data_IF_934608845344
#
_entry.id   IF_934608845344
#
_cell.length_a   1.000
_cell.length_b   1.000
_cell.length_c   1.000
_cell.angle_alpha   90.00
_cell.angle_beta   90.00
_cell.angle_gamma   90.00
#
_symmetry.space_group_name_H-M   'P 1'
#
loop_
_entity.id
_entity.type
_entity.pdbx_description
1 polymer ?
#
# COMPACT_ATOMS: atom_id res chain seq x y z
N UNK A 1 14.09 22.93 -6.35
CA UNK A 1 14.63 21.77 -6.19
C UNK A 1 13.61 21.23 -8.38
N UNK A 2 14.37 20.19 -8.67
CA UNK A 2 13.99 19.30 -9.71
C UNK A 2 12.77 18.03 -9.23
N UNK A 3 11.76 18.42 -8.70
CA UNK A 3 10.61 17.23 -8.03
C UNK A 3 10.27 16.77 -9.44
N UNK A 4 9.98 15.81 -10.12
CA UNK A 4 9.66 14.84 -10.87
C UNK A 4 8.20 14.02 -10.52
N UNK A 5 8.67 13.66 -9.15
CA UNK A 5 7.55 12.40 -8.79
C UNK A 5 7.32 13.10 -7.12
N UNK A 6 6.16 12.50 -6.63
CA UNK A 6 5.76 12.98 -5.37
C UNK A 6 4.77 11.71 -5.06
N UNK A 7 5.13 11.34 -3.91
CA UNK A 7 4.47 10.14 -3.88
C UNK A 7 3.91 10.92 -2.04
N UNK A 8 2.93 10.11 -1.95
CA UNK A 8 2.30 9.95 -0.58
C UNK A 8 1.48 8.85 0.20
N UNK A 9 1.97 8.50 1.19
CA UNK A 9 0.41 7.47 2.06
C UNK A 9 -0.66 8.21 2.09
N UNK A 10 -1.33 7.41 2.69
CA UNK A 10 -2.47 7.47 2.28
C UNK A 10 -3.10 7.49 3.93
N UNK A 11 -3.04 6.86 4.53
CA UNK A 11 -3.74 6.93 6.34
C UNK A 11 -3.10 7.66 7.33
N UNK A 12 -3.39 8.67 7.19
CA UNK A 12 -2.70 9.08 8.81
C UNK A 12 -1.97 10.64 8.00
N UNK A 13 -1.81 10.31 6.70
CA UNK A 13 -0.76 11.35 6.00
C UNK A 13 -1.38 12.04 4.49
N UNK A 14 -2.28 11.62 3.90
CA UNK A 14 -2.66 12.26 2.40
C UNK A 14 -4.06 11.94 2.93
N UNK A 15 -5.19 11.57 3.80
CA UNK A 15 -6.43 11.65 3.77
C UNK A 15 -6.67 11.95 5.70
N UNK A 16 -7.57 12.68 5.85
CA UNK A 16 -8.13 13.30 6.84
C UNK A 16 -8.13 11.84 8.09
N UNK A 17 -8.27 12.45 9.28
CA UNK A 17 -9.24 11.15 10.46
C UNK A 17 -10.54 10.90 9.86
N UNK A 18 -11.06 11.19 8.98
CA UNK A 18 -12.61 10.96 8.85
C UNK A 18 -12.14 10.28 7.77
N UNK A 19 -10.95 9.89 7.11
CA UNK A 19 -10.51 9.00 5.77
C UNK A 19 -11.08 9.62 4.19
N UNK A 20 -11.04 10.93 4.60
CA UNK A 20 -11.72 11.92 3.15
C UNK A 20 -10.09 12.53 2.51
N UNK A 21 -10.23 12.35 1.58
CA UNK A 21 -9.32 13.38 0.21
C UNK A 21 -9.32 14.83 0.48
N UNK A 22 -8.33 15.54 0.48
CA UNK A 22 -8.37 16.89 0.94
C UNK A 22 -9.23 17.55 -0.95
N UNK A 23 -10.09 18.28 -0.56
CA UNK A 23 -11.00 18.87 -1.47
C UNK A 23 -9.96 19.62 -2.94
N UNK A 24 -9.04 20.30 -2.50
CA UNK A 24 -8.48 20.87 -3.62
C UNK A 24 -7.27 19.68 -3.63
N UNK A 25 -7.56 18.65 -3.74
CA UNK A 25 -5.91 17.60 -4.20
C UNK A 25 -6.44 17.76 -5.39
N UNK A 26 -7.20 17.15 -6.28
CA UNK A 26 -7.68 16.92 -7.40
C UNK A 26 -6.70 18.19 -8.78
N UNK A 27 -7.58 19.15 -8.60
CA UNK A 27 -6.86 20.45 -9.21
C UNK A 27 -5.07 20.67 -9.20
N UNK A 28 -4.85 20.01 -7.83
CA UNK A 28 -3.47 20.47 -7.35
C UNK A 28 -2.84 19.25 -8.35
N UNK A 29 -3.05 18.52 -8.46
CA UNK A 29 -2.43 17.07 -8.56
C UNK A 29 -2.62 17.61 -10.74
N UNK A 30 -3.52 18.25 -11.13
CA UNK A 30 -3.73 18.10 -11.92
C UNK A 30 -2.51 19.48 -12.90
N UNK A 31 -2.57 20.53 -11.87
CA UNK A 31 -1.49 21.39 -12.00
C UNK A 31 -0.09 21.29 -12.19
N UNK A 32 0.20 19.93 -11.16
CA UNK A 32 1.66 19.09 -10.95
C UNK A 32 2.10 18.69 -12.46
N UNK A 33 0.48 17.90 -12.85
CA UNK A 33 0.96 17.10 -14.56
C UNK A 33 1.03 18.44 -15.22
N UNK A 34 0.42 18.94 -15.20
CA UNK A 34 0.59 20.40 -16.38
C UNK A 34 2.10 20.79 -16.41
N UNK A 35 2.79 20.67 -14.88
CA UNK A 35 4.52 21.07 -14.90
C UNK A 35 5.28 19.82 -15.06
N UNK A 36 4.72 18.74 -15.27
CA UNK A 36 5.39 17.58 -15.49
C UNK A 36 6.06 17.04 -14.15
N UNK A 37 5.20 17.04 -13.56
CA UNK A 37 5.64 16.34 -11.98
C UNK A 37 4.15 15.02 -12.09
N UNK A 38 4.65 13.82 -11.38
CA UNK A 38 3.86 13.11 -11.22
C UNK A 38 3.20 12.61 -9.94
N UNK A 39 1.96 12.48 -9.56
CA UNK A 39 2.02 12.04 -8.37
C UNK A 39 1.43 10.64 -7.94
N UNK A 40 1.69 9.90 -6.93
CA UNK A 40 1.71 8.51 -6.66
C UNK A 40 1.01 8.18 -4.71
N UNK A 41 -0.01 8.36 -5.37
CA UNK A 41 -0.89 7.67 -3.72
C UNK A 41 0.74 6.19 -3.63
N UNK A 42 0.57 6.12 -1.80
CA UNK A 42 1.16 4.92 -1.61
C UNK A 42 0.94 4.09 -0.27
N UNK A 43 0.14 2.91 -0.43
CA UNK A 43 -0.49 2.42 0.39
C UNK A 43 -0.44 0.87 0.13
N UNK A 44 -0.62 -0.03 1.40
CA UNK A 44 -0.44 -1.35 1.69
C UNK A 44 -2.38 -1.50 1.31
N UNK A 45 -3.09 -0.72 1.15
CA UNK A 45 -4.30 -0.77 0.18
C UNK A 45 -4.14 -1.65 -1.05
N UNK A 46 -5.32 -2.50 -1.42
CA UNK A 46 -5.38 -3.04 -2.68
C UNK A 46 -5.17 -1.89 -3.87
N UNK A 47 -4.57 -2.35 -5.05
CA UNK A 47 -4.56 -1.11 -6.01
C UNK A 47 -6.26 -0.77 -6.24
N UNK A 48 -6.82 -1.41 -6.71
CA UNK A 48 -8.59 -1.38 -7.09
C UNK A 48 -8.91 -0.16 -6.30
N UNK A 49 -8.97 -0.31 -5.21
CA UNK A 49 -9.17 0.24 -3.76
C UNK A 49 -9.06 1.79 -3.72
N UNK A 50 -7.56 2.04 -4.22
CA UNK A 50 -6.59 3.14 -4.26
C UNK A 50 -7.29 4.33 -5.93
N UNK A 51 -7.27 3.41 -6.92
CA UNK A 51 -8.03 3.61 -8.29
C UNK A 51 -9.25 4.03 -8.27
N UNK A 52 -9.95 3.35 -7.37
CA UNK A 52 -11.42 4.12 -7.29
C UNK A 52 -11.78 5.13 -6.40
N UNK A 53 -10.91 5.05 -5.24
CA UNK A 53 -11.01 6.18 -4.39
C UNK A 53 -10.47 7.61 -5.17
N UNK A 54 -9.53 7.48 -6.20
CA UNK A 54 -9.09 8.96 -6.79
C UNK A 54 -10.34 8.71 -8.29
N UNK A 55 -11.39 8.51 -8.57
CA UNK A 55 -12.18 8.43 -9.34
C UNK A 55 -12.07 9.09 -10.49
N UNK A 56 -12.19 10.59 -11.23
CA UNK A 56 -12.24 11.33 -12.22
C UNK A 56 -10.38 11.32 -12.56
N UNK A 57 -9.82 11.39 -11.98
CA UNK A 57 -8.14 11.71 -12.08
C UNK A 57 -7.28 10.29 -12.26
N UNK A 58 -7.68 8.78 -11.83
CA UNK A 58 -7.06 7.57 -11.48
C UNK A 58 -6.15 7.29 -12.49
N UNK A 59 -6.55 7.76 -13.97
CA UNK A 59 -5.84 7.53 -14.99
C UNK A 59 -4.53 8.22 -15.18
N UNK A 60 -4.39 9.64 -13.94
CA UNK A 60 -3.40 10.35 -14.08
C UNK A 60 -2.43 10.44 -13.42
N UNK A 61 -2.77 9.54 -12.72
CA UNK A 61 -1.86 9.05 -11.22
C UNK A 61 -0.64 7.68 -11.84
N UNK A 62 0.06 7.38 -10.71
CA UNK A 62 1.00 6.26 -10.32
C UNK A 62 0.30 5.97 -9.47
N UNK A 63 0.67 4.86 -8.86
CA UNK A 63 0.38 3.93 -7.43
C UNK A 63 1.25 2.73 -7.02
N UNK A 64 1.58 3.50 -5.73
CA UNK A 64 2.41 2.33 -5.05
C UNK A 64 1.27 1.52 -4.01
N UNK A 65 1.05 0.49 -4.59
CA UNK A 65 -0.35 -0.33 -3.79
C UNK A 65 0.67 -1.54 -3.04
N UNK A 66 -0.40 -2.26 -2.15
CA UNK A 66 -0.13 -3.76 -1.61
C UNK A 66 1.62 -2.74 -1.04
N UNK A 67 1.63 -1.69 0.10
CA UNK A 67 2.98 -1.57 0.83
C UNK A 67 4.18 -1.78 -0.64
N UNK A 68 4.11 -1.66 -1.97
CA UNK A 68 4.73 -1.58 -3.08
C UNK A 68 5.00 -2.89 -3.83
N UNK A 69 4.72 -3.57 -3.44
CA UNK A 69 4.32 -5.28 -3.97
C UNK A 69 3.23 -5.42 -5.43
N UNK A 70 2.84 -3.91 -5.74
CA UNK A 70 2.05 -3.77 -7.00
C UNK A 70 2.08 -1.98 -7.48
N UNK A 71 2.77 -1.81 -8.60
CA UNK A 71 3.03 -0.70 -8.75
C UNK A 71 1.85 -0.52 -10.37
N UNK A 72 1.91 0.76 -10.38
CA UNK A 72 0.97 0.89 -11.52
C UNK A 72 1.06 2.11 -12.50
N UNK A 73 1.02 2.24 -13.43
CA UNK A 73 0.82 4.13 -13.91
C UNK A 73 -0.72 3.86 -14.81
N UNK A 74 -1.42 4.75 -14.36
CA UNK A 74 -2.74 4.98 -14.36
C UNK A 74 -3.30 3.55 -14.01
N UNK A 75 -3.98 2.63 -15.10
CA UNK A 75 -4.60 1.37 -15.22
C UNK A 75 -4.16 0.17 -14.99
N UNK A 76 -2.59 0.39 -15.70
CA UNK A 76 -1.57 -0.37 -16.03
C UNK A 76 -0.85 -1.08 -15.26
N UNK A 77 -0.85 -1.91 -14.95
CA UNK A 77 0.43 -2.73 -13.72
C UNK A 77 1.74 -2.42 -14.68
N UNK A 78 2.83 -1.97 -14.20
CA UNK A 78 4.13 -1.40 -14.46
C UNK A 78 5.30 -2.37 -14.17
N UNK A 79 4.93 -3.00 -12.53
CA UNK A 79 5.81 -3.23 -11.68
C UNK A 79 4.90 -4.50 -10.74
N UNK A 80 5.12 -5.46 -10.34
CA UNK A 80 4.70 -6.58 -9.97
C UNK A 80 5.79 -7.49 -8.68
N UNK A 81 5.53 -7.46 -7.69
CA UNK A 81 7.00 -7.95 -6.65
C UNK A 81 5.69 -9.54 -6.60
N UNK A 82 6.09 -10.48 -7.13
CA UNK A 82 5.44 -11.81 -6.95
C UNK A 82 5.79 -12.21 -5.81
N UNK A 83 4.98 -13.05 -4.72
CA UNK A 83 5.42 -14.09 -3.42
C UNK A 83 5.92 -15.40 -4.31
N UNK A 84 7.34 -16.41 -3.34
CA UNK A 84 7.02 -17.45 -4.00
C UNK A 84 5.95 -18.40 -3.87
N UNK A 85 5.78 -19.19 -4.91
CA UNK A 85 4.33 -19.77 -4.94
C UNK A 85 4.86 -20.81 -3.68
N UNK A 86 5.58 -21.47 -3.24
CA UNK A 86 5.51 -22.64 -2.22
C UNK A 86 5.15 -22.24 -1.09
N UNK A 87 5.62 -20.49 -0.51
CA UNK A 87 5.16 -20.05 0.31
C UNK A 87 3.71 -19.57 0.67
N UNK A 88 3.57 -19.12 -0.53
CA UNK A 88 1.74 -18.85 -0.93
C UNK A 88 0.96 -20.03 -0.79
N UNK A 89 1.59 -21.32 -1.26
CA UNK A 89 0.71 -22.32 -0.70
C UNK A 89 0.58 -22.71 0.59
N UNK A 90 1.56 -22.84 1.41
CA UNK A 90 2.09 -23.51 2.56
C UNK A 90 1.14 -22.46 3.28
N UNK A 91 1.01 -21.05 2.97
CA UNK A 91 0.27 -19.98 3.72
C UNK A 91 -0.79 -20.34 3.81
N UNK A 92 -1.81 -20.68 2.45
CA UNK A 92 -3.44 -20.79 2.49
C UNK A 92 -3.36 -22.50 3.45
N UNK A 93 -2.81 -23.77 3.05
CA UNK A 93 -2.94 -24.86 3.70
C UNK A 93 -2.71 -24.45 5.56
N UNK A 94 -2.13 -23.82 5.73
CA UNK A 94 -1.71 -23.49 6.99
C UNK A 94 -3.17 -22.62 7.69
N UNK A 95 -3.60 -21.93 6.73
CA UNK A 95 -4.53 -21.07 7.75
C UNK A 95 -6.41 -21.74 7.43
N UNK A 96 -6.16 -22.59 6.69
CA UNK A 96 -7.18 -23.76 6.86
C UNK A 96 -7.28 -24.73 8.19
N UNK A 97 -5.65 -24.83 8.56
CA UNK A 97 -5.89 -25.69 9.80
C UNK A 97 -6.15 -24.75 10.87
N UNK A 98 -6.77 -23.54 10.91
CA UNK A 98 -6.82 -22.71 12.14
C UNK A 98 -8.18 -22.00 12.43
N UNK A 99 -8.76 -22.68 13.51
CA UNK A 99 -10.17 -22.73 13.86
C UNK A 99 -10.76 -20.92 13.86
N UNK A 100 -11.44 -19.93 12.60
CA UNK A 100 -12.13 -18.99 12.53
C UNK A 100 -11.03 -17.74 11.96
N UNK A 101 -10.23 -18.68 11.34
CA UNK A 101 -8.97 -17.66 10.48
C UNK A 101 -9.35 -17.79 8.66
N UNK A 102 -9.26 -17.50 8.35
CA UNK A 102 -9.40 -17.15 6.28
C UNK A 102 -8.26 -15.99 6.49
N UNK A 103 -8.47 -16.53 4.66
CA UNK A 103 -7.30 -15.73 4.03
C UNK A 103 -7.70 -15.16 2.69
N UNK A 104 -7.12 -13.99 2.15
CA UNK A 104 -7.79 -13.39 1.28
C UNK A 104 -6.54 -13.31 0.00
N UNK A 105 -6.37 -13.49 -0.60
CA UNK A 105 -4.78 -13.21 -1.53
C UNK A 105 -4.79 -12.20 -2.70
N UNK A 106 -4.05 -11.36 -2.79
CA UNK A 106 -3.69 -10.06 -3.80
C UNK A 106 -3.25 -10.68 -4.89
N UNK A 107 -4.47 -10.73 -6.27
CA UNK A 107 -3.00 -10.94 -7.72
C UNK A 107 -3.32 -9.81 -8.11
N UNK A 108 -2.78 -9.54 -9.60
CA UNK A 108 -2.66 -8.81 -10.31
C UNK A 108 -3.98 -7.96 -10.79
N UNK A 109 -4.84 -9.05 -10.73
CA UNK A 109 -6.69 -8.97 -11.11
C UNK A 109 -7.32 -8.78 -10.70
N UNK A 110 -7.08 -8.79 -8.95
CA UNK A 110 -7.80 -8.58 -7.85
C UNK A 110 -7.56 -9.01 -6.50
N UNK A 111 -8.08 -9.48 -5.62
CA UNK A 111 -7.95 -10.18 -4.13
C UNK A 111 -9.25 -11.26 -4.24
N UNK A 112 -8.91 -12.38 -4.09
CA UNK A 112 -9.43 -13.88 -3.92
C UNK A 112 -9.57 -14.22 -2.55
N UNK A 113 -10.75 -14.88 -2.25
CA UNK A 113 -10.96 -15.31 -1.12
C UNK A 113 -11.71 -16.70 -1.29
N UNK A 114 -11.70 -17.64 -0.59
CA UNK A 114 -12.22 -19.01 -0.58
C UNK A 114 -13.83 -19.00 -0.35
N UNK A 115 -14.35 -19.99 -1.18
CA UNK A 115 -15.65 -19.85 -0.94
C UNK A 115 -16.31 -20.19 0.70
N UNK A 116 -15.18 -20.95 0.82
CA UNK A 116 -15.61 -21.60 3.16
C UNK A 116 -15.45 -20.44 3.86
N UNK A 117 -15.04 -19.51 3.20
CA UNK A 117 -14.95 -18.11 4.26
C UNK A 117 -16.44 -17.64 5.15
N UNK A 118 -15.97 -17.40 5.93
CA UNK A 118 -17.28 -16.76 6.93
C UNK A 118 -17.96 -15.49 6.36
N UNK A 119 -19.18 -15.25 6.88
CA UNK A 119 -19.63 -14.54 6.26
C UNK A 119 -19.73 -12.80 6.44
N UNK A 120 -19.00 -13.13 8.18
CA UNK A 120 -17.63 -11.89 8.73
C UNK A 120 -16.51 -11.96 8.04
N UNK A 121 -15.51 -12.68 7.67
CA UNK A 121 -14.59 -12.61 7.01
C UNK A 121 -14.36 -12.04 5.45
N UNK A 122 -15.95 -12.73 4.52
CA UNK A 122 -16.28 -11.94 3.21
C UNK A 122 -16.54 -10.42 3.72
N UNK A 123 -17.26 -9.99 4.48
CA UNK A 123 -17.65 -8.73 4.68
C UNK A 123 -16.54 -7.74 5.36
N UNK A 124 -15.15 -8.27 6.07
CA UNK A 124 -13.82 -7.52 5.91
C UNK A 124 -13.17 -7.53 5.08
N UNK A 125 -13.57 -8.61 3.70
CA UNK A 125 -12.72 -8.34 2.47
C UNK A 125 -13.08 -7.65 1.51
N UNK A 126 -14.61 -7.62 1.76
CA UNK A 126 -15.13 -6.36 0.93
C UNK A 126 -15.01 -4.99 1.18
N UNK A 127 -14.82 -4.76 2.15
CA UNK A 127 -14.66 -3.59 3.27
C UNK A 127 -13.26 -3.25 2.42
N UNK A 128 -12.02 -3.93 2.22
CA UNK A 128 -10.64 -3.35 2.11
C UNK A 128 -10.59 -3.76 0.67
N UNK A 129 -11.06 -4.43 0.05
CA UNK A 129 -10.64 -4.70 -1.13
C UNK A 129 -11.73 -4.46 -2.10
N UNK A 130 -11.97 -3.41 -2.86
CA UNK A 130 -12.96 -3.14 -3.82
C UNK A 130 -13.18 -4.40 -5.07
N UNK A 131 -12.03 -5.13 -5.44
CA UNK A 131 -11.97 -5.73 -6.28
C UNK A 131 -11.49 -6.99 -5.59
N UNK A 132 -13.09 -8.09 -5.21
CA UNK A 132 -12.24 -9.22 -4.17
C UNK A 132 -13.67 -10.40 -4.91
N UNK A 133 -12.88 -11.22 -5.23
CA UNK A 133 -14.14 -11.96 -6.15
C UNK A 133 -13.57 -14.24 -5.16
N UNK A 134 -15.01 -14.18 -5.36
CA UNK A 134 -14.93 -15.84 -4.56
C UNK A 134 -14.47 -16.82 -5.25
N UNK A 135 -13.63 -17.92 -4.85
CA UNK A 135 -12.75 -19.19 -5.99
C UNK A 135 -13.45 -20.40 -5.10
N UNK A 136 -13.82 -21.07 -6.12
CA UNK A 136 -13.60 -22.73 -4.90
C UNK A 136 -12.86 -23.17 -4.23
N UNK A 137 -11.34 -22.63 -4.70
CA UNK A 137 -10.07 -22.91 -3.91
C UNK A 137 -8.92 -22.32 -4.57
N UNK A 138 -8.42 -21.68 -3.27
CA UNK A 138 -6.85 -20.78 -3.36
C UNK A 138 -6.31 -21.41 -3.65
N UNK A 139 -5.81 -22.36 -3.42
CA UNK A 139 -4.67 -23.51 -3.67
C UNK A 139 -3.96 -23.14 -5.26
N UNK A 140 -5.55 -23.78 -6.14
CA UNK A 140 -5.67 -23.94 -7.18
C UNK A 140 -5.55 -22.88 -8.19
N UNK A 141 -6.33 -20.99 -7.42
CA UNK A 141 -6.01 -20.36 -8.20
C UNK A 141 -4.49 -19.60 -8.29
N UNK A 142 -4.06 -19.83 -7.08
CA UNK A 142 -2.18 -19.51 -6.96
C UNK A 142 -1.79 -20.27 -7.66
N UNK A 143 -2.00 -21.29 -8.33
CA UNK A 143 -0.89 -22.21 -9.29
C UNK A 143 -1.06 -21.73 -10.23
N UNK A 144 -1.95 -20.56 -10.96
CA UNK A 144 -2.12 -20.28 -11.74
C UNK A 144 -2.06 -18.75 -12.25
N UNK A 145 -2.07 -18.02 -10.88
CA UNK A 145 -1.66 -16.65 -10.97
C UNK A 145 -1.02 -16.32 -9.65
N UNK A 146 0.21 -15.04 -10.40
CA UNK A 146 1.45 -14.88 -9.50
C UNK A 146 0.59 -14.07 -8.34
N UNK A 147 0.91 -14.31 -6.83
CA UNK A 147 0.58 -13.18 -5.92
C UNK A 147 1.15 -12.19 -4.92
N UNK A 148 0.89 -11.37 -4.97
CA UNK A 148 1.89 -10.65 -4.12
C UNK A 148 1.61 -10.05 -2.67
N UNK A 149 0.60 -10.39 -2.39
CA UNK A 149 0.40 -10.45 -0.35
C UNK A 149 -0.23 -11.55 -0.60
N UNK A 150 -0.94 -12.35 0.73
CA UNK A 150 -1.28 -13.39 1.64
C UNK A 150 -1.96 -12.38 2.70
N UNK A 151 -3.02 -12.16 2.73
CA UNK A 151 -3.79 -11.51 3.92
C UNK A 151 -4.60 -12.36 4.79
N UNK A 152 -4.22 -12.40 6.03
CA UNK A 152 -4.99 -13.58 7.08
C UNK A 152 -5.62 -12.71 8.10
N UNK A 153 -7.02 -13.15 8.40
CA UNK A 153 -7.92 -12.81 8.85
C UNK A 153 -8.05 -13.89 10.16
N UNK A 154 -8.41 -12.91 11.32
CA UNK A 154 -8.93 -13.98 12.57
C UNK A 154 -9.52 -12.44 13.40
N UNK A 155 -10.61 -12.59 13.15
CA UNK A 155 -11.25 -11.40 13.97
C UNK A 155 -11.10 -11.27 15.42
N UNK A 156 -10.66 -10.37 15.63
CA UNK A 156 -9.88 -9.21 17.45
C UNK A 156 -8.74 -10.47 17.84
N UNK A 157 -7.81 -11.16 16.54
CA UNK A 157 -6.87 -11.92 17.34
C UNK A 157 -6.08 -12.36 16.33
N UNK A 158 -5.51 -11.52 15.95
CA UNK A 158 -4.90 -11.57 14.62
C UNK A 158 -3.70 -11.74 15.22
N UNK A 159 -2.69 -11.14 16.37
CA UNK A 159 -1.51 -11.37 17.25
C UNK A 159 -1.57 -12.17 17.98
N UNK A 160 -2.93 -13.09 18.94
CA UNK A 160 -2.80 -13.54 19.89
C UNK A 160 -2.83 -15.21 18.57
N UNK A 161 -3.30 -14.90 17.82
CA UNK A 161 -3.19 -16.54 17.04
C UNK A 161 -2.69 -16.46 15.68
N UNK A 162 -2.71 -15.72 14.94
CA UNK A 162 -2.38 -15.23 13.23
C UNK A 162 -0.56 -15.52 13.66
N UNK A 163 -0.04 -14.35 14.20
CA UNK A 163 1.68 -13.78 14.30
C UNK A 163 2.31 -15.48 14.93
N UNK A 164 1.89 -15.88 15.85
CA UNK A 164 2.60 -17.00 16.46
C UNK A 164 2.38 -18.53 15.57
N UNK A 165 1.42 -18.55 14.75
CA UNK A 165 1.04 -19.76 13.71
C UNK A 165 2.01 -19.39 12.44
N UNK A 166 2.44 -18.25 12.07
CA UNK A 166 3.24 -17.95 11.06
C UNK A 166 4.41 -16.90 11.55
N UNK A 167 4.85 -17.77 12.59
CA UNK A 167 6.14 -17.26 13.12
C UNK A 167 7.36 -18.09 12.40
N UNK A 168 7.82 -18.79 11.92
CA UNK A 168 8.24 -20.00 10.87
C UNK A 168 8.99 -19.81 9.64
N UNK A 169 7.29 -18.50 8.59
CA UNK A 169 7.51 -17.76 7.87
C UNK A 169 8.55 -16.77 8.11
N UNK A 170 8.91 -16.34 8.93
CA UNK A 170 10.11 -15.03 9.10
C UNK A 170 11.31 -15.80 8.08
N UNK A 171 11.97 -15.26 7.42
CA UNK A 171 12.88 -15.14 6.62
C UNK A 171 12.14 -16.08 5.00
N UNK A 172 11.17 -16.62 5.15
CA UNK A 172 10.78 -16.46 3.52
C UNK A 172 9.53 -15.90 3.07
N UNK A 173 8.89 -15.05 3.99
CA UNK A 173 7.70 -13.69 3.38
C UNK A 173 8.31 -12.56 4.98
N UNK A 174 8.22 -11.14 4.40
CA UNK A 174 7.68 -10.40 4.99
C UNK A 174 6.30 -10.70 6.28
N UNK A 175 6.06 -10.65 7.25
CA UNK A 175 4.86 -10.73 8.14
C UNK A 175 4.58 -9.60 8.83
N UNK A 176 3.61 -8.83 8.29
CA UNK A 176 3.75 -7.37 9.39
C UNK A 176 2.00 -8.08 10.20
N UNK A 177 2.11 -7.59 11.00
CA UNK A 177 0.50 -7.03 11.96
C UNK A 177 0.16 -6.14 11.25
N UNK A 178 -1.51 -5.83 10.70
CA UNK A 178 -2.01 -4.80 10.19
C UNK A 178 -3.03 -4.16 10.95
N UNK A 179 -3.31 -4.33 11.65
CA UNK A 179 -4.33 -4.09 13.22
C UNK A 179 -4.35 -5.62 13.88
N UNK A 180 -6.35 -5.51 15.03
CA UNK A 180 -6.22 -6.03 15.50
C UNK A 180 -7.09 -7.59 14.83
N UNK A 181 -7.16 -7.74 13.83
CA UNK A 181 -7.68 -8.75 13.23
C UNK A 181 -7.13 -9.39 11.98
N UNK A 182 -5.71 -8.24 11.58
CA UNK A 182 -5.34 -9.15 9.95
C UNK A 182 -3.32 -9.01 10.69
N UNK A 183 -3.24 -10.24 9.56
CA UNK A 183 -1.43 -10.09 9.33
C UNK A 183 -1.18 -10.21 7.92
N UNK A 184 -0.30 -9.67 7.31
CA UNK A 184 0.07 -9.31 6.11
C UNK A 184 1.27 -10.41 5.86
N UNK A 185 1.39 -11.46 5.20
CA UNK A 185 2.56 -11.68 4.13
C UNK A 185 3.32 -11.10 2.83
N UNK A 186 3.91 -10.42 2.84
CA UNK A 186 4.70 -10.02 1.53
C UNK A 186 6.11 -10.85 0.93
N UNK A 187 6.37 -10.70 -0.10
CA UNK A 187 7.73 -10.93 -0.32
C UNK A 187 8.60 -10.18 0.60
N UNK A 188 9.80 -11.27 0.82
CA UNK A 188 11.18 -10.16 1.67
C UNK A 188 11.78 -8.90 0.87
N UNK A 189 11.92 -7.83 1.29
CA UNK A 189 12.19 -7.04 0.76
C UNK A 189 11.65 -5.82 0.10
N UNK A 190 9.97 -6.53 0.08
CA UNK A 190 9.31 -5.38 -0.93
C UNK A 190 8.59 -4.28 0.40
N UNK A 191 8.97 -3.04 -0.26
CA UNK A 191 8.53 -1.83 0.77
C UNK A 191 8.14 -0.64 -0.47
N UNK A 192 7.88 0.17 0.12
CA UNK A 192 7.23 1.40 -0.47
C UNK A 192 7.95 2.53 -1.10
N UNK A 193 9.61 1.90 -0.38
CA UNK A 193 10.43 3.01 -0.61
C UNK A 193 11.51 2.40 -2.05
N UNK A 194 11.68 0.66 -2.32
CA UNK A 194 11.85 -0.24 -2.75
C UNK A 194 10.86 -0.03 -4.77
N UNK A 195 9.28 0.09 -4.11
CA UNK A 195 8.56 0.38 -5.51
C UNK A 195 8.99 1.88 -5.92
N UNK A 196 8.80 3.28 -4.81
CA UNK A 196 9.77 4.40 -5.49
C UNK A 196 10.68 4.10 -6.39
N UNK A 197 11.54 3.33 -6.05
CA UNK A 197 12.84 3.29 -7.07
C UNK A 197 12.49 2.58 -8.35
N UNK A 198 11.73 1.68 -8.22
CA UNK A 198 11.06 1.23 -9.26
C UNK A 198 10.86 1.76 -10.30
N UNK A 199 9.56 3.39 -9.78
CA UNK A 199 8.74 3.98 -10.55
C UNK A 199 9.75 5.51 -10.89
N UNK A 200 11.26 5.31 -10.41
CA UNK A 200 11.96 6.13 -11.09
C UNK A 200 12.79 5.74 -11.94
N UNK A 201 13.16 4.40 -11.75
CA UNK A 201 13.55 3.81 -13.36
C UNK A 201 12.37 3.81 -14.40
N UNK A 202 11.56 3.54 -14.20
CA UNK A 202 10.27 3.57 -15.02
C UNK A 202 10.03 5.22 -16.07
N UNK A 203 10.27 5.85 -15.22
CA UNK A 203 10.46 7.36 -15.78
C UNK A 203 11.44 8.42 -16.03
N UNK A 204 12.51 7.43 -16.11
CA UNK A 204 14.01 8.01 -16.80
C UNK A 204 14.58 9.00 -15.50
N UNK A 205 13.94 8.88 -14.29
CA UNK A 205 14.69 9.81 -13.06
C UNK A 205 15.19 8.88 -11.99
N UNK A 206 15.73 10.54 -11.20
CA UNK A 206 16.06 9.51 -10.03
C UNK A 206 15.37 9.91 -8.65
N UNK A 207 15.91 9.12 -7.01
CA UNK A 207 15.00 9.19 -6.52
C UNK A 207 15.07 10.76 -5.51
N UNK A 208 16.35 11.36 -5.88
CA UNK A 208 16.82 12.98 -5.82
C UNK A 208 15.75 13.68 -6.45
N UNK A 209 15.51 13.22 -7.62
CA UNK A 209 13.99 14.19 -8.31
C UNK A 209 12.68 13.52 -7.49
N UNK A 210 12.46 13.29 -6.71
CA UNK A 210 11.45 12.58 -5.60
C UNK A 210 11.28 13.33 -4.54
N UNK A 211 9.96 13.90 -4.18
CA UNK A 211 9.30 14.19 -3.03
C UNK A 211 8.28 13.01 -2.10
N UNK A 212 8.53 12.60 -1.26
CA UNK A 212 7.88 12.03 -0.15
C UNK A 212 7.17 12.01 0.75
N UNK A 213 5.92 12.27 1.54
CA UNK A 213 5.24 12.01 2.33
C UNK A 213 4.91 10.72 3.21
N UNK A 214 4.55 11.12 4.74
CA UNK A 214 4.93 9.82 5.15
C UNK A 214 4.53 9.98 6.89
N UNK A 215 3.43 9.02 7.81
CA UNK A 215 3.57 9.56 9.14
C UNK A 215 3.89 8.16 9.92
N UNK A 216 3.89 6.69 9.52
CA UNK A 216 3.91 5.38 10.23
C UNK A 216 5.11 4.80 9.75
N UNK A 217 5.39 3.77 10.27
CA UNK A 217 6.83 2.96 10.48
C UNK A 217 6.60 1.78 9.01
N UNK A 218 6.09 2.20 8.58
CA UNK A 218 5.90 1.50 6.80
C UNK A 218 6.46 2.26 6.32
N UNK A 219 6.55 3.90 6.04
CA UNK A 219 6.95 4.53 5.05
C UNK A 219 8.32 4.90 5.55
N UNK A 220 9.49 4.35 6.29
CA UNK A 220 10.76 4.54 7.09
C UNK A 220 11.28 4.16 5.32
N UNK A 221 11.03 3.62 4.42
CA UNK A 221 11.80 3.38 3.59
C UNK A 221 11.47 4.00 2.52
N UNK A 222 10.30 4.62 2.60
CA UNK A 222 9.60 5.82 1.48
C UNK A 222 10.30 6.92 1.65
N UNK A 223 10.53 7.10 2.72
CA UNK A 223 11.06 8.60 3.61
C UNK A 223 13.07 8.34 3.18
N UNK A 224 12.91 7.74 3.01
CA UNK A 224 14.62 7.47 3.06
C UNK A 224 15.34 7.47 1.91
N UNK A 225 14.45 6.51 0.93
CA UNK A 225 14.84 6.89 -0.41
C UNK A 225 14.23 7.69 -1.43
N UNK A 226 13.09 9.21 -0.86
CA UNK A 226 13.48 9.99 -1.79
C UNK A 226 14.33 11.32 -1.20
N UNK A 227 14.60 11.71 -1.91
CA UNK A 227 15.34 13.36 -2.22
C UNK A 227 15.06 13.97 -1.31
N UNK A 228 13.57 14.39 -1.30
CA UNK A 228 13.13 15.61 -0.16
C UNK A 228 12.11 14.66 0.57
N UNK A 229 12.41 14.67 1.84
CA UNK A 229 11.30 13.84 2.81
C UNK A 229 10.69 14.54 3.80
N UNK A 230 9.43 14.29 4.00
CA UNK A 230 8.51 15.02 4.83
C UNK A 230 7.57 14.25 5.83
N UNK A 231 7.84 14.35 6.87
CA UNK A 231 7.23 13.63 8.32
C UNK A 231 5.77 14.64 8.61
N UNK A 232 4.76 13.58 8.65
CA UNK A 232 3.47 14.70 8.85
C UNK A 232 3.59 15.12 10.23
N UNK A 233 3.16 16.01 10.59
CA UNK A 233 3.17 16.70 12.66
C UNK A 233 2.44 15.54 13.22
N UNK A 234 1.81 14.77 12.82
CA UNK A 234 0.75 13.30 13.32
C UNK A 234 1.78 12.64 13.30
N UNK A 235 3.29 12.75 13.01
CA UNK A 235 4.10 11.12 12.61
C UNK A 235 4.45 10.43 14.04
N UNK A 236 4.62 9.01 13.79
CA UNK A 236 5.89 8.25 15.16
C UNK A 236 6.79 9.11 14.99
N UNK A 237 7.38 9.14 15.95
CA UNK A 237 8.38 9.65 16.16
C UNK A 237 9.73 9.40 16.02
N UNK A 238 9.90 7.99 15.65
CA UNK A 238 10.93 7.31 14.47
C UNK A 238 11.14 8.07 13.48
N UNK A 239 9.61 7.90 12.76
CA UNK A 239 9.76 8.18 11.33
C UNK A 239 10.18 9.72 11.26
N UNK A 240 9.44 11.10 12.20
CA UNK A 240 9.47 12.03 12.50
C UNK A 240 11.02 12.54 12.31
N UNK A 241 12.14 11.52 13.25
CA UNK A 241 13.52 11.62 13.35
C UNK A 241 14.48 11.87 12.16
N UNK A 242 13.48 10.92 11.39
CA UNK A 242 14.13 10.74 9.88
C UNK A 242 14.14 11.40 8.41
N UNK A 243 13.11 12.25 8.75
CA UNK A 243 12.42 12.48 7.41
C UNK A 243 13.55 14.11 7.70
N UNK A 244 13.60 15.06 6.48
CA UNK A 244 14.43 15.93 6.37
C UNK A 244 13.76 17.34 6.69
N UNK A 245 12.00 16.78 6.59
CA UNK A 245 11.38 17.69 6.83
C UNK A 245 10.48 17.70 7.67
N UNK A 246 9.25 18.57 7.98
CA UNK A 246 8.18 18.52 8.89
C UNK A 246 6.75 19.46 8.28
N UNK A 247 5.95 18.60 8.03
CA UNK A 247 4.95 19.12 7.38
C UNK A 247 3.20 19.71 8.29
N UNK A 248 2.43 20.43 7.85
CA UNK A 248 1.39 19.83 8.82
C UNK A 248 0.80 18.85 9.34
N UNK A 249 0.02 18.13 10.02
CA UNK A 249 -1.11 17.24 10.07
C UNK A 249 -1.83 16.63 9.05
N UNK A 250 -2.32 15.79 8.64
CA UNK A 250 -3.17 15.04 8.24
C UNK A 250 -4.50 15.93 7.70
N UNK A 251 -5.07 16.23 9.20
CA UNK A 251 -6.10 16.97 9.24
C UNK A 251 -6.27 18.44 8.94
N UNK A 252 -4.84 19.37 8.51
CA UNK A 252 -4.77 20.18 7.97
C UNK A 252 -4.62 20.48 6.69
N UNK A 253 -4.50 19.44 6.03
CA UNK A 253 -3.95 19.48 4.77
C UNK A 253 -2.79 19.42 4.13
N UNK A 254 -1.98 18.89 5.19
CA UNK A 254 -0.62 19.48 4.99
C UNK A 254 0.55 18.99 3.88
N UNK A 255 -0.21 17.59 2.82
CA UNK A 255 0.66 17.33 2.11
C UNK A 255 0.09 18.82 1.33
N UNK A 256 -1.31 18.71 0.78
CA UNK A 256 -1.35 19.75 -0.44
C UNK A 256 -1.26 21.25 -0.12
N UNK A 257 -0.93 21.43 1.20
CA UNK A 257 -0.33 23.15 1.66
C UNK A 257 1.29 23.06 1.54
N UNK A 258 1.90 21.85 1.61
CA UNK A 258 3.12 21.89 1.40
C UNK A 258 4.04 21.73 0.03
N UNK A 259 2.80 21.14 -0.93
CA UNK A 259 3.01 20.78 -2.14
C UNK A 259 2.95 22.25 -2.94
N UNK A 260 1.84 22.99 -2.43
CA UNK A 260 1.46 24.62 -3.01
C UNK A 260 2.94 25.40 -2.39
N UNK A 261 3.15 25.07 -1.33
CA UNK A 261 3.88 26.05 -1.03
C UNK A 261 5.71 25.81 -1.35
N UNK A 262 6.22 24.38 -1.99
CA UNK A 262 7.15 24.09 -2.56
C UNK A 262 6.86 25.03 -4.32
N UNK A 263 5.61 24.76 -4.75
CA UNK A 263 5.70 24.85 -6.35
C UNK A 263 5.16 26.20 -6.43
N UNK A 264 4.54 27.05 -5.38
CA UNK A 264 4.03 27.98 -5.66
C UNK A 264 2.65 28.74 -6.69
N UNK A 265 2.09 27.26 -6.10
CA UNK A 265 0.56 27.04 -6.49
C UNK A 265 -0.20 27.32 -5.67
#
# INVERSE_FOLDING_TARGET
MNIRLIAADMDGTLLDSRKQLPEGLFPLVRALHERGVRFAPASGRQFYTLYEQFGEIADELMYISENGAMICDGAECVGFSAMPRDVVLDAIERVRTLPGAYTVISARSGAFYEKNSSAEAVRNFNMYCARCTEVPDLAEFALREPICKVALFCAGRAEQVLMPAFADFAGRAQLALSGTDWVDLMRTGVSKGGALEELCGTLGITTADCMAFGDYLNDIELLRTAGESYAMANAHEQLAALAKYRCPSNDEDGVCRTIRAVFDL
#
